data_IF_075411206028
#
_entry.id   IF_075411206028
#
_cell.length_a   1.000
_cell.length_b   1.000
_cell.length_c   1.000
_cell.angle_alpha   90.00
_cell.angle_beta   90.00
_cell.angle_gamma   90.00
#
_symmetry.space_group_name_H-M   'P 1'
#
loop_
_entity.id
_entity.type
_entity.pdbx_description
1 polymer ?
#
# COMPACT_ATOMS: atom_id res chain seq x y z
N UNK A 1 -6.04 11.51 6.60
CA UNK A 1 -4.65 11.02 5.39
C UNK A 1 -4.33 9.72 6.14
N UNK A 2 -4.12 9.18 4.84
CA UNK A 2 -3.06 7.78 4.93
C UNK A 2 -1.44 7.75 6.00
N UNK A 3 -1.95 7.10 7.02
CA UNK A 3 -0.51 6.96 7.97
C UNK A 3 0.11 6.23 7.48
N UNK A 4 -0.52 4.91 7.06
CA UNK A 4 0.65 3.56 7.28
C UNK A 4 0.05 2.56 5.97
N UNK A 5 0.87 2.34 5.17
CA UNK A 5 -0.45 1.07 4.43
C UNK A 5 0.66 -0.08 4.36
N UNK A 6 0.07 -1.59 4.53
CA UNK A 6 0.92 -2.74 4.81
C UNK A 6 0.54 -3.90 3.73
N UNK A 7 0.70 -4.05 2.93
CA UNK A 7 0.28 -5.54 2.23
C UNK A 7 1.54 -6.58 2.34
N UNK A 8 0.82 -7.58 2.53
CA UNK A 8 1.77 -9.20 2.50
C UNK A 8 0.91 -9.96 1.56
N UNK A 9 1.58 -11.24 0.98
CA UNK A 9 1.27 -12.05 0.00
C UNK A 9 0.65 -11.61 -1.31
N UNK A 10 1.29 -10.47 -1.89
CA UNK A 10 0.34 -10.02 -3.01
C UNK A 10 1.67 -10.12 -4.15
N UNK A 11 1.65 -10.54 -5.50
CA UNK A 11 1.96 -10.57 -6.66
C UNK A 11 3.91 -10.80 -6.14
N UNK A 12 4.78 -9.77 -6.55
CA UNK A 12 6.09 -9.69 -6.05
C UNK A 12 6.07 -9.78 -4.68
N UNK A 13 5.73 -9.57 -3.52
CA UNK A 13 5.53 -9.67 -2.23
C UNK A 13 5.17 -10.13 -1.52
N UNK A 14 6.02 -11.80 -1.09
CA UNK A 14 5.56 -13.07 -0.19
C UNK A 14 5.69 -12.42 0.73
N UNK A 15 6.67 -11.60 1.53
CA UNK A 15 6.48 -10.78 2.82
C UNK A 15 5.74 -9.27 2.69
N UNK A 16 5.89 -9.16 4.16
CA UNK A 16 4.96 -7.95 4.20
C UNK A 16 5.89 -6.39 3.67
N UNK A 17 5.53 -6.20 2.59
CA UNK A 17 5.94 -4.43 2.41
C UNK A 17 5.36 -3.29 3.25
N UNK A 18 5.62 -2.21 4.33
CA UNK A 18 5.81 -1.37 4.42
C UNK A 18 5.57 -0.30 4.28
N UNK A 19 4.63 0.83 3.92
CA UNK A 19 4.96 2.43 3.17
C UNK A 19 4.23 2.94 4.90
N UNK A 20 5.83 3.59 5.52
CA UNK A 20 5.30 4.23 6.88
C UNK A 20 5.26 5.76 6.39
N UNK A 21 4.19 6.51 5.88
CA UNK A 21 4.03 7.76 6.10
C UNK A 21 4.36 8.78 6.79
N UNK A 22 4.64 8.24 8.26
CA UNK A 22 4.91 8.63 9.75
C UNK A 22 6.34 8.96 9.99
N UNK A 23 7.38 8.10 9.09
CA UNK A 23 8.59 8.16 8.99
C UNK A 23 9.71 9.44 8.33
N UNK A 24 9.11 10.23 8.52
CA UNK A 24 9.92 12.12 8.09
C UNK A 24 11.32 11.97 8.36
N UNK A 25 11.91 11.52 8.77
CA UNK A 25 13.42 11.75 9.54
C UNK A 25 14.57 11.54 7.96
N UNK A 26 14.14 11.11 6.84
CA UNK A 26 15.09 11.38 5.93
C UNK A 26 14.37 12.29 5.31
N UNK A 27 13.68 13.09 5.14
CA UNK A 27 13.14 14.49 4.88
C UNK A 27 13.48 15.76 5.55
N UNK A 28 14.95 16.03 5.72
CA UNK A 28 15.29 17.17 6.52
C UNK A 28 15.33 18.30 6.16
N UNK A 29 15.43 17.82 3.98
CA UNK A 29 15.66 19.11 3.29
C UNK A 29 14.92 19.22 2.25
N UNK A 30 13.92 17.85 2.24
CA UNK A 30 12.75 18.60 1.43
C UNK A 30 11.14 18.35 1.70
N UNK A 31 11.44 19.52 2.92
CA UNK A 31 9.84 20.07 3.59
C UNK A 31 8.80 19.93 2.22
N UNK A 32 9.11 20.09 1.33
CA UNK A 32 7.63 20.17 0.05
C UNK A 32 7.21 18.99 -0.37
N UNK A 33 7.80 18.08 0.56
CA UNK A 33 7.69 16.68 0.67
C UNK A 33 6.90 16.15 1.35
N UNK A 34 6.89 17.06 2.42
CA UNK A 34 5.88 17.35 4.00
C UNK A 34 4.29 17.77 4.40
N UNK A 35 3.49 17.19 4.31
CA UNK A 35 2.14 17.59 4.93
C UNK A 35 1.57 17.18 5.75
N UNK A 36 1.09 17.75 6.80
CA UNK A 36 0.81 17.32 7.84
C UNK A 36 1.34 16.86 9.07
N UNK A 37 3.22 16.67 8.94
CA UNK A 37 4.03 16.23 9.17
C UNK A 37 4.33 14.54 8.75
N UNK A 38 3.59 14.24 7.50
CA UNK A 38 3.59 13.13 6.81
C UNK A 38 4.06 13.47 5.75
N UNK A 39 4.95 12.40 4.89
CA UNK A 39 5.19 12.56 3.83
C UNK A 39 4.17 12.44 2.73
N UNK A 40 3.92 13.37 1.99
CA UNK A 40 3.05 13.59 0.80
C UNK A 40 3.64 13.16 -1.04
N UNK A 41 5.02 13.39 -0.78
CA UNK A 41 5.61 12.86 -2.16
C UNK A 41 6.21 11.77 -1.84
N UNK A 42 6.23 10.76 -2.70
CA UNK A 42 7.48 9.40 -2.80
C UNK A 42 7.84 9.01 -4.01
N UNK A 43 8.97 8.72 -4.02
CA UNK A 43 9.40 8.22 -5.19
C UNK A 43 10.10 6.68 -5.16
N UNK A 44 9.22 5.76 -5.77
CA UNK A 44 9.78 4.30 -5.96
C UNK A 44 10.19 3.95 -7.44
N UNK A 45 11.47 3.66 -6.98
CA UNK A 45 12.30 2.65 -8.06
C UNK A 45 12.76 1.73 -7.99
N UNK A 46 13.48 1.53 -8.88
CA UNK A 46 13.76 0.14 -9.29
C UNK A 46 14.22 -0.52 -10.23
N UNK A 47 14.71 -1.89 -10.47
CA UNK A 47 14.73 -2.78 -11.92
C UNK A 47 14.02 -2.66 -12.03
N UNK A 48 13.67 -3.16 -13.61
CA UNK A 48 12.79 -3.87 -14.31
C UNK A 48 12.11 -5.38 -13.10
N UNK A 49 10.77 -5.31 -13.57
CA UNK A 49 9.92 -6.30 -13.03
C UNK A 49 9.92 -6.45 -11.57
N UNK A 50 10.76 -5.81 -10.73
CA UNK A 50 10.44 -5.74 -8.91
C UNK A 50 9.35 -5.40 -8.30
N UNK A 51 8.67 -5.69 -9.32
CA UNK A 51 6.98 -5.35 -8.50
C UNK A 51 6.74 -3.85 -8.15
N UNK A 52 7.08 -2.36 -8.40
CA UNK A 52 7.13 -1.28 -8.27
C UNK A 52 5.60 -1.11 -9.29
N UNK A 53 4.95 -1.50 -10.25
CA UNK A 53 3.64 -1.02 -10.60
C UNK A 53 2.37 -2.30 -9.75
N UNK A 54 2.93 -3.14 -9.50
CA UNK A 54 2.12 -3.72 -8.39
C UNK A 54 2.14 -3.08 -6.94
N UNK A 55 3.29 -2.92 -6.34
CA UNK A 55 2.99 -1.65 -5.63
C UNK A 55 1.75 -0.63 -5.43
N UNK A 56 2.20 0.05 -6.68
CA UNK A 56 1.24 1.37 -6.85
C UNK A 56 -0.34 0.50 -6.86
N UNK A 57 -0.18 -0.52 -7.30
CA UNK A 57 -1.39 -1.03 -7.86
C UNK A 57 -2.46 -1.77 -5.97
N UNK A 58 -1.52 -2.33 -5.67
CA UNK A 58 -1.56 -2.99 -3.82
C UNK A 58 -2.05 -1.49 -3.09
N UNK A 59 -1.47 -0.13 -3.50
CA UNK A 59 -2.38 0.84 -2.67
C UNK A 59 -3.43 1.32 -3.18
N UNK A 60 -3.52 1.59 -4.46
CA UNK A 60 -4.75 1.26 -5.05
C UNK A 60 -6.14 0.59 -5.15
N UNK A 61 -5.97 -0.53 -4.20
CA UNK A 61 -6.67 -1.72 -4.25
C UNK A 61 -8.16 -1.10 -3.57
N UNK A 62 -7.91 -0.51 -2.36
CA UNK A 62 -8.47 -0.14 -1.56
C UNK A 62 -10.29 0.48 -1.97
N UNK A 63 -9.68 1.03 -3.48
CA UNK A 63 -10.28 1.69 -4.72
C UNK A 63 -11.59 0.80 -4.68
N UNK A 64 -11.48 -0.52 -5.03
CA UNK A 64 -12.14 -1.41 -5.62
C UNK A 64 -13.57 -1.98 -4.63
N UNK A 65 -13.05 -1.45 -2.84
CA UNK A 65 -13.97 -1.72 -2.17
C UNK A 65 -14.44 -0.95 -1.52
N UNK A 66 -14.43 0.76 -2.12
CA UNK A 66 -14.93 1.83 -1.54
C UNK A 66 -16.11 2.55 -2.94
N UNK A 67 -15.49 2.02 -4.18
CA UNK A 67 -16.52 2.81 -5.11
C UNK A 67 -17.49 1.41 -5.96
N UNK A 68 -18.74 1.51 -6.29
CA UNK A 68 -19.29 0.74 -7.27
C UNK A 68 -18.37 0.49 -8.83
N UNK A 69 -17.19 1.12 -8.63
CA UNK A 69 -16.71 1.13 -10.10
C UNK A 69 -16.16 -0.39 -9.80
N UNK A 70 -16.51 -0.98 -11.29
CA UNK A 70 -15.80 -2.70 -11.41
C UNK A 70 -14.45 -2.49 -11.01
N UNK A 71 -13.87 -3.49 -10.03
CA UNK A 71 -12.61 -3.76 -10.03
C UNK A 71 -12.17 -3.74 -11.36
N UNK A 72 -10.70 -3.15 -11.33
CA UNK A 72 -10.28 -3.15 -12.67
C UNK A 72 -9.75 -4.92 -12.55
N UNK A 73 -10.30 -5.42 -13.75
CA UNK A 73 -10.61 -7.18 -13.24
C UNK A 73 -9.58 -7.75 -13.46
N UNK A 74 -9.34 -7.74 -12.43
CA UNK A 74 -7.97 -8.85 -11.68
C UNK A 74 -8.67 -10.22 -11.89
N UNK A 75 -8.78 -11.08 -12.96
CA UNK A 75 -9.22 -11.84 -13.34
C UNK A 75 -7.69 -12.86 -13.15
N UNK A 76 -6.68 -11.64 -12.90
CA UNK A 76 -5.22 -12.25 -13.03
C UNK A 76 -4.60 -12.92 -11.36
N UNK A 77 -3.71 -13.76 -11.21
CA UNK A 77 -3.28 -14.86 -9.86
C UNK A 77 -2.74 -12.90 -9.69
N UNK A 78 -3.74 -13.08 -8.20
CA UNK A 78 -2.87 -11.71 -7.13
C UNK A 78 -2.09 -11.91 -6.27
N UNK A 79 -1.93 -13.39 -5.30
CA UNK A 79 -1.06 -14.12 -4.53
C UNK A 79 0.31 -14.17 -5.15
N UNK A 80 1.27 -14.38 -4.04
CA UNK A 80 2.26 -14.41 -4.81
C UNK A 80 2.64 -16.08 -4.94
N UNK A 81 3.45 -15.94 -5.88
CA UNK A 81 3.65 -17.33 -7.02
C UNK A 81 4.47 -18.13 -5.64
N UNK A 82 5.47 -17.88 -4.96
CA UNK A 82 6.52 -18.34 -4.03
C UNK A 82 5.61 -18.96 -2.42
N UNK A 83 4.53 -18.50 -2.38
CA UNK A 83 3.69 -18.07 -1.02
C UNK A 83 3.22 -19.47 -0.76
N UNK A 84 2.75 -20.44 0.11
CA UNK A 84 1.87 -21.22 0.74
C UNK A 84 0.69 -21.02 0.98
N UNK A 85 0.71 -19.56 1.51
CA UNK A 85 -0.57 -18.95 1.94
C UNK A 85 -1.60 -18.61 0.71
N UNK A 86 -3.08 -19.03 1.06
CA UNK A 86 -4.44 -18.82 0.44
C UNK A 86 -4.89 -17.38 0.48
N UNK A 87 -4.31 -16.80 0.86
CA UNK A 87 -4.70 -14.91 1.05
C UNK A 87 -3.54 -14.11 0.90
N UNK A 88 -4.15 -12.93 0.22
CA UNK A 88 -3.43 -11.52 0.54
C UNK A 88 -3.59 -10.96 1.72
N UNK A 89 -3.31 -10.35 2.31
CA UNK A 89 -3.47 -9.36 3.43
C UNK A 89 -3.14 -8.07 3.51
N UNK A 90 -4.21 -6.99 3.52
CA UNK A 90 -3.78 -5.78 3.44
C UNK A 90 -4.59 -4.51 4.76
N UNK A 91 -3.57 -3.82 4.75
CA UNK A 91 -4.27 -2.82 6.16
C UNK A 91 -3.64 -1.57 5.65
N UNK A 92 -4.51 -0.44 6.31
CA UNK A 92 -4.60 1.11 6.02
C UNK A 92 -4.54 1.49 7.19
N UNK A 93 -3.77 2.47 7.70
CA UNK A 93 -4.21 2.98 9.27
C UNK A 93 -4.09 4.42 8.32
N UNK A 94 -5.80 5.44 8.58
CA UNK A 94 -5.92 6.46 8.21
C UNK A 94 -5.78 7.28 9.84
N UNK A 95 -5.37 8.70 9.68
CA UNK A 95 -5.47 9.41 10.59
C UNK A 95 -6.43 10.94 10.20
N UNK A 96 -8.00 10.63 10.96
CA UNK A 96 -8.77 11.89 10.43
C UNK A 96 -8.39 12.24 11.68
N UNK A 97 -8.19 13.76 11.46
CA UNK A 97 -8.57 14.61 12.67
C UNK A 97 -7.99 14.38 13.87
N UNK A 98 -6.84 13.39 14.21
CA UNK A 98 -6.74 12.50 15.46
C UNK A 98 -7.29 11.56 15.72
N UNK A 99 -8.34 10.99 15.01
CA UNK A 99 -9.25 10.06 14.48
C UNK A 99 -8.52 8.92 14.26
N UNK A 100 -7.94 8.28 14.74
CA UNK A 100 -7.25 6.85 13.91
C UNK A 100 -8.05 5.36 13.36
N UNK A 101 -7.94 5.21 12.14
CA UNK A 101 -9.12 4.38 11.62
C UNK A 101 -7.88 3.66 10.94
N UNK A 102 -7.88 1.90 11.79
CA UNK A 102 -7.55 0.92 10.91
C UNK A 102 -8.72 -0.10 9.74
N UNK A 103 -8.39 -0.04 8.61
CA UNK A 103 -8.84 -0.72 7.98
C UNK A 103 -8.37 -2.28 7.29
N UNK A 104 -8.84 -3.25 7.49
CA UNK A 104 -7.74 -4.39 7.42
C UNK A 104 -9.07 -4.87 6.29
N UNK A 105 -8.41 -6.16 5.60
CA UNK A 105 -8.99 -7.57 4.86
C UNK A 105 -7.72 -7.88 4.14
N UNK A 106 -8.57 -9.58 3.84
CA UNK A 106 -8.01 -10.26 3.05
C UNK A 106 -8.59 -10.79 1.51
N UNK A 107 -8.21 -10.81 1.21
CA UNK A 107 -8.15 -11.78 -0.26
C UNK A 107 -7.90 -12.80 -0.82
N UNK A 108 -8.47 -14.03 -1.25
CA UNK A 108 -8.56 -15.61 -1.13
C UNK A 108 -8.86 -15.52 -2.63
#
# INVERSE_FOLDING_TARGET
>A
MLKKFMVKNYKNFEKEVCLDFEKTAGYQFSTDCITGGLISKMLIYGKNATGKTNLGRAVMDIRAMLSDAMPNAETEAFLNADSEEDAATFSYIFDFDGQKLIYRYAKF
#
